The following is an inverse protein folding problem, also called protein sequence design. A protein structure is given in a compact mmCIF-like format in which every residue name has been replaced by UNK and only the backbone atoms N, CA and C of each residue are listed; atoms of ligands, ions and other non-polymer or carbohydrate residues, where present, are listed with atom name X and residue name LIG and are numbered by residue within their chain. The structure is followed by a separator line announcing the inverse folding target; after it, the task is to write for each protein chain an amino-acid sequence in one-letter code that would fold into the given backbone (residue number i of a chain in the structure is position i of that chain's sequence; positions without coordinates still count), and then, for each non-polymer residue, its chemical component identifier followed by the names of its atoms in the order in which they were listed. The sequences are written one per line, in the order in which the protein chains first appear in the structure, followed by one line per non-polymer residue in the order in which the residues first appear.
data_IF_339195330519
#
_entry.id   IF_339195330519
#
_cell.length_a   1.000
_cell.length_b   1.000
_cell.length_c   1.000
_cell.angle_alpha   90.00
_cell.angle_beta   90.00
_cell.angle_gamma   90.00
#
_symmetry.space_group_name_H-M   'P 1'
#
loop_
_entity.id
_entity.type
_entity.pdbx_description
1 polymer ?
#
# COMPACT_ATOMS: atom_id res chain seq x y z
N UNK A 1 1.22 -10.70 -15.65
CA UNK A 1 2.53 -10.37 -14.59
C UNK A 1 1.97 -11.97 -13.77
N UNK A 2 2.85 -12.17 -13.19
CA UNK A 2 2.36 -13.80 -12.72
C UNK A 2 3.25 -12.77 -10.97
N UNK A 3 2.67 -13.64 -9.93
CA UNK A 3 2.36 -13.36 -8.27
C UNK A 3 3.97 -12.79 -8.15
N UNK A 4 5.19 -14.26 -8.46
CA UNK A 4 6.34 -13.61 -7.83
C UNK A 4 7.31 -12.60 -8.86
N UNK A 5 6.68 -12.27 -9.99
CA UNK A 5 7.06 -10.63 -10.69
C UNK A 5 6.26 -9.64 -9.81
N UNK A 6 5.30 -9.88 -9.67
CA UNK A 6 4.48 -8.38 -8.80
C UNK A 6 5.07 -7.97 -7.30
N UNK A 7 5.80 -9.26 -6.59
CA UNK A 7 6.24 -9.43 -5.21
C UNK A 7 7.24 -8.00 -5.65
N UNK A 8 8.49 -8.17 -6.64
CA UNK A 8 9.70 -7.57 -6.82
C UNK A 8 9.31 -5.93 -7.18
N UNK A 9 8.18 -5.51 -7.20
CA UNK A 9 7.71 -4.17 -7.31
C UNK A 9 7.48 -3.28 -5.68
N UNK A 10 7.76 -4.23 -4.84
CA UNK A 10 7.49 -4.10 -3.48
C UNK A 10 8.76 -4.04 -2.57
N UNK A 11 9.05 -3.53 -1.53
CA UNK A 11 10.07 -3.31 -1.11
C UNK A 11 10.47 -4.74 -0.37
N UNK A 12 9.31 -4.77 0.42
CA UNK A 12 9.01 -6.27 1.23
C UNK A 12 7.90 -7.03 0.65
N UNK A 13 7.70 -8.37 1.23
CA UNK A 13 6.41 -9.74 1.87
C UNK A 13 5.57 -8.72 2.53
N UNK A 14 5.67 -8.00 3.33
CA UNK A 14 4.86 -7.17 4.21
C UNK A 14 4.29 -6.19 2.96
N UNK A 15 4.87 -5.85 2.29
CA UNK A 15 3.77 -4.45 1.71
C UNK A 15 2.95 -5.15 1.31
N UNK A 16 3.67 -6.17 0.24
CA UNK A 16 3.03 -6.77 -0.88
C UNK A 16 1.68 -7.75 -0.83
N UNK A 17 1.26 -8.14 0.62
CA UNK A 17 1.02 -9.02 1.36
C UNK A 17 -0.49 -8.16 1.78
N UNK A 18 0.26 -7.13 2.35
CA UNK A 18 -0.86 -5.68 2.67
C UNK A 18 -1.69 -5.07 1.69
N UNK A 19 -1.42 -4.94 0.37
CA UNK A 19 -1.62 -4.18 -0.52
C UNK A 19 -2.67 -5.32 -1.74
N UNK A 20 -2.18 -6.29 -1.60
CA UNK A 20 -2.63 -7.23 -2.70
C UNK A 20 -3.20 -8.34 -2.36
N UNK A 21 -2.89 -8.70 -0.75
CA UNK A 21 -3.43 -10.02 -0.09
C UNK A 21 -4.01 -9.65 1.20
N UNK A 22 -4.59 -8.54 1.24
CA UNK A 22 -5.15 -8.14 2.41
C UNK A 22 -6.50 -8.52 2.93
N UNK A 23 -6.68 -9.54 3.99
CA UNK A 23 -8.14 -9.73 4.20
C UNK A 23 -8.78 -8.84 5.19
N UNK A 24 -10.25 -9.41 5.38
CA UNK A 24 -10.95 -8.20 6.18
C UNK A 24 -10.31 -7.75 7.91
N UNK A 25 -9.39 -8.35 8.17
CA UNK A 25 -9.04 -8.18 9.51
C UNK A 25 -7.70 -7.10 9.57
N UNK A 26 -7.12 -7.16 8.14
CA UNK A 26 -5.57 -6.73 7.89
C UNK A 26 -5.79 -5.56 7.64
N UNK A 27 -4.25 -5.13 7.71
CA UNK A 27 -3.56 -3.46 7.36
C UNK A 27 -4.10 -3.34 6.00
N UNK A 28 -5.11 -2.59 5.84
CA UNK A 28 -4.82 -2.25 4.05
C UNK A 28 -4.22 -1.53 3.83
N UNK A 29 -3.22 -1.37 2.57
CA UNK A 29 -2.55 -0.11 2.15
C UNK A 29 -3.22 0.01 0.92
N UNK A 30 -3.06 1.35 0.39
CA UNK A 30 -3.26 1.56 -1.03
C UNK A 30 -2.72 2.85 -1.57
N UNK A 31 -2.24 2.55 -2.67
CA UNK A 31 -1.61 3.88 -3.18
C UNK A 31 -2.59 4.23 -4.15
N UNK A 32 -2.34 5.97 -4.48
CA UNK A 32 -3.44 6.44 -5.17
C UNK A 32 -2.69 7.65 -5.63
N UNK A 33 -3.40 8.61 -6.38
CA UNK A 33 -2.98 9.67 -6.94
C UNK A 33 -3.57 10.72 -6.36
N UNK A 34 -2.90 11.57 -5.17
CA UNK A 34 -4.04 13.17 -4.49
C UNK A 34 -2.88 14.01 -5.19
N UNK A 35 -3.85 15.41 -5.84
CA UNK A 35 -3.27 16.47 -6.40
C UNK A 35 -2.55 16.31 -6.88
N UNK A 36 -2.23 15.22 -8.04
CA UNK A 36 -0.66 15.56 -8.88
C UNK A 36 0.27 14.85 -8.45
N UNK A 37 0.34 14.07 -6.79
CA UNK A 37 0.87 13.34 -5.99
C UNK A 37 0.83 12.00 -6.05
N UNK A 38 1.54 10.78 -6.12
CA UNK A 38 1.56 9.57 -6.16
C UNK A 38 1.59 9.52 -4.36
N UNK A 39 0.78 9.13 -3.80
CA UNK A 39 0.73 8.85 -2.16
C UNK A 39 0.17 7.59 -1.97
N UNK A 40 0.70 7.06 -0.91
CA UNK A 40 0.71 5.27 -0.27
C UNK A 40 -0.48 6.19 1.05
N UNK A 41 -1.36 5.25 1.50
CA UNK A 41 -1.90 5.34 2.49
C UNK A 41 -2.37 4.00 2.96
N UNK A 42 -2.59 3.84 4.37
CA UNK A 42 -3.40 3.36 5.33
C UNK A 42 -4.59 3.33 5.41
N UNK A 43 -5.75 2.67 5.02
CA UNK A 43 -7.01 2.66 4.83
C UNK A 43 -7.44 2.13 5.91
N UNK A 44 -7.94 3.21 6.83
CA UNK A 44 -8.87 2.72 7.94
C UNK A 44 -10.43 2.84 7.75
N UNK A 45 -10.78 2.17 8.78
CA UNK A 45 -12.10 2.20 8.83
C UNK A 45 -12.82 3.66 8.99
N UNK A 46 -13.34 4.79 8.45
CA UNK A 46 -13.48 6.14 8.84
C UNK A 46 -14.21 5.78 10.23
N UNK A 47 -14.77 5.03 11.09
CA UNK A 47 -15.49 5.18 12.48
C UNK A 47 -14.22 5.09 13.40
N UNK A 48 -12.66 4.62 13.07
CA UNK A 48 -11.68 4.10 14.01
C UNK A 48 -10.48 5.49 14.12
N UNK A 49 -10.73 6.50 13.16
CA UNK A 49 -9.73 7.49 13.58
C UNK A 49 -9.58 8.05 11.67
N UNK A 50 -10.94 9.26 11.59
CA UNK A 50 -10.75 10.37 11.08
C UNK A 50 -10.30 9.98 9.56
N UNK A 51 -10.10 8.98 9.14
CA UNK A 51 -10.10 8.48 7.29
C UNK A 51 -8.42 8.26 7.15
N UNK A 52 -8.10 7.33 6.14
CA UNK A 52 -6.48 7.00 5.89
C UNK A 52 -5.57 7.95 6.12
N UNK A 53 -4.40 7.29 6.53
CA UNK A 53 -3.29 8.04 7.31
C UNK A 53 -2.19 7.75 5.83
N UNK A 54 -1.59 9.29 5.44
CA UNK A 54 -0.78 8.89 4.58
C UNK A 54 0.58 8.34 5.10
N UNK A 55 1.70 7.55 4.41
CA UNK A 55 2.81 7.21 5.13
C UNK A 55 3.54 7.16 3.76
N UNK A 56 4.99 7.77 4.13
CA UNK A 56 6.00 7.62 3.61
C UNK A 56 7.07 6.70 3.21
N UNK A 57 7.25 5.36 4.39
CA UNK A 57 8.14 4.60 5.06
C UNK A 57 7.48 3.35 4.85
N UNK A 58 7.81 2.23 4.82
CA UNK A 58 7.05 1.01 4.72
C UNK A 58 6.83 0.33 6.19
N UNK A 59 5.57 0.08 6.42
CA UNK A 59 5.55 -0.07 8.27
C UNK A 59 6.07 -1.72 8.30
N UNK A 60 6.73 -2.06 7.60
CA UNK A 60 6.99 -3.65 7.95
C UNK A 60 8.72 -3.50 8.34
N UNK A 61 9.52 -2.97 7.04
CA UNK A 61 10.35 -2.93 7.10
C UNK A 61 11.59 -1.94 6.75
N UNK A 62 10.95 -0.52 7.06
CA UNK A 62 11.15 0.49 7.05
C UNK A 62 11.88 1.89 5.80
N UNK A 63 11.94 0.69 4.59
CA UNK A 63 12.49 1.53 3.53
C UNK A 63 11.14 2.09 2.92
N UNK A 64 11.91 2.90 1.96
CA UNK A 64 11.20 4.01 1.26
C UNK A 64 10.38 3.06 0.55
N UNK A 65 8.88 3.73 0.31
CA UNK A 65 7.60 3.66 -0.34
C UNK A 65 7.89 3.59 -2.13
N UNK A 66 7.84 2.04 -2.71
CA UNK A 66 7.75 2.63 -4.55
C UNK A 66 7.01 3.49 -4.82
N UNK A 67 7.13 4.40 -5.73
CA UNK A 67 7.19 5.25 -6.11
C UNK A 67 6.10 4.71 -7.51
N UNK A 68 6.31 3.87 -8.18
CA UNK A 68 5.08 3.49 -9.00
C UNK A 68 5.16 1.90 -9.32
N UNK A 69 3.68 1.98 -8.23
CA UNK A 69 3.21 0.42 -7.91
C UNK A 69 1.67 0.67 -9.48
N UNK A 70 2.32 -0.56 -10.38
CA UNK A 70 1.01 -0.43 -11.40
C UNK A 70 -0.19 -1.23 -10.71
N UNK A 71 -0.35 -0.89 -9.67
CA UNK A 71 -1.60 -1.37 -8.82
C UNK A 71 -2.64 -0.92 -8.67
N UNK A 72 -2.77 0.50 -9.24
CA UNK A 72 -4.11 1.16 -9.56
C UNK A 72 -5.01 0.99 -11.01
N UNK A 73 -4.61 0.01 -11.42
CA UNK A 73 -5.83 -0.69 -12.53
C UNK A 73 -6.09 -2.11 -12.84
N UNK A 74 -7.22 -2.49 -11.31
CA UNK A 74 -8.59 -2.94 -11.16
C UNK A 74 -9.54 -2.27 -11.24
#
# INVERSE_FOLDING_TARGET
MNRLERIKSYCCIGLFSSVEEAGEEDIHIKFTNLRGESVWFVEIPAKVVGGGNIISNCPWCGESLPKNTKVAAG
#
